data_IF_739071815020
#
_entry.id   IF_739071815020
#
_cell.length_a   1.000
_cell.length_b   1.000
_cell.length_c   1.000
_cell.angle_alpha   90.00
_cell.angle_beta   90.00
_cell.angle_gamma   90.00
#
_symmetry.space_group_name_H-M   'P 1'
#
loop_
_entity.id
_entity.type
_entity.pdbx_description
1 polymer ?
#
# COMPACT_ATOMS: atom_id res chain seq x y z
N UNK A 1 12.50 23.76 -69.26
CA UNK A 1 11.92 23.34 -70.18
C UNK A 1 11.57 21.88 -70.26
N UNK A 2 10.41 21.19 -70.16
CA UNK A 2 10.03 20.03 -70.27
C UNK A 2 11.20 18.24 -69.57
N UNK A 3 9.93 18.09 -68.77
CA UNK A 3 9.44 16.86 -69.02
C UNK A 3 10.43 15.47 -68.66
N UNK A 4 10.24 14.09 -68.40
CA UNK A 4 8.96 13.71 -67.59
C UNK A 4 9.62 11.86 -67.65
N UNK A 5 8.55 11.32 -66.76
CA UNK A 5 9.19 9.94 -66.50
C UNK A 5 9.92 8.96 -66.56
N UNK A 6 10.36 7.94 -65.44
CA UNK A 6 9.41 7.18 -64.24
C UNK A 6 9.66 5.57 -64.90
N UNK A 7 10.45 4.60 -64.02
CA UNK A 7 9.84 3.40 -64.03
C UNK A 7 10.53 2.46 -62.96
N UNK A 8 9.92 1.88 -62.29
CA UNK A 8 10.07 0.79 -61.48
C UNK A 8 10.87 -0.09 -61.36
N UNK A 9 11.69 -0.77 -60.39
CA UNK A 9 12.07 -1.95 -59.89
C UNK A 9 11.94 -1.99 -58.08
N UNK A 10 11.29 -3.33 -58.27
CA UNK A 10 11.20 -4.22 -57.14
C UNK A 10 11.77 -4.14 -56.24
N UNK A 11 11.19 -4.45 -54.61
CA UNK A 11 11.91 -5.96 -53.66
C UNK A 11 13.27 -5.57 -53.26
N UNK A 12 14.03 -6.00 -51.72
CA UNK A 12 13.02 -6.74 -50.97
C UNK A 12 13.84 -6.50 -49.54
N UNK A 13 13.22 -7.10 -48.11
CA UNK A 13 13.40 -7.53 -47.13
C UNK A 13 15.17 -7.51 -46.39
N UNK A 14 14.74 -6.49 -45.19
CA UNK A 14 15.36 -6.98 -43.95
C UNK A 14 16.27 -7.77 -43.64
N UNK A 15 17.25 -7.30 -43.53
CA UNK A 15 18.04 -7.79 -41.87
C UNK A 15 18.76 -6.52 -41.17
N UNK A 16 19.10 -6.67 -40.32
CA UNK A 16 18.78 -7.38 -38.72
C UNK A 16 19.18 -6.80 -37.31
N UNK A 17 18.11 -7.16 -36.46
CA UNK A 17 18.00 -6.18 -35.50
C UNK A 17 18.89 -7.82 -34.56
N UNK A 18 20.21 -7.91 -34.85
CA UNK A 18 20.77 -9.17 -34.15
C UNK A 18 21.40 -8.47 -33.27
N UNK A 19 20.95 -9.03 -31.57
CA UNK A 19 22.15 -9.02 -30.40
C UNK A 19 22.03 -8.10 -29.45
N UNK A 20 20.95 -7.83 -29.10
CA UNK A 20 20.40 -7.35 -27.50
C UNK A 20 20.70 -8.87 -26.39
N UNK A 21 22.50 -8.99 -26.13
CA UNK A 21 22.60 -9.84 -25.49
C UNK A 21 22.17 -9.18 -24.01
N UNK A 22 21.17 -10.30 -23.72
CA UNK A 22 21.06 -10.29 -22.36
C UNK A 22 21.45 -11.09 -21.00
N UNK A 23 22.25 -10.00 -20.71
CA UNK A 23 22.93 -10.38 -19.82
C UNK A 23 22.38 -11.40 -18.43
N UNK A 24 22.44 -12.67 -18.41
CA UNK A 24 21.76 -13.34 -16.88
C UNK A 24 22.47 -12.56 -15.51
N UNK A 25 21.70 -11.61 -15.84
CA UNK A 25 22.25 -11.43 -13.95
C UNK A 25 20.69 -12.66 -13.56
N UNK A 26 21.08 -13.85 -12.44
CA UNK A 26 20.03 -13.83 -11.98
C UNK A 26 18.57 -13.50 -11.70
N UNK A 27 17.63 -13.11 -12.72
CA UNK A 27 16.88 -12.62 -12.49
C UNK A 27 15.82 -13.36 -11.21
N UNK A 28 15.51 -12.57 -10.08
CA UNK A 28 14.56 -13.16 -9.31
C UNK A 28 13.28 -13.41 -9.71
N UNK A 29 13.50 -14.95 -9.67
CA UNK A 29 11.60 -15.49 -10.52
C UNK A 29 11.03 -14.90 -10.08
N UNK A 30 10.33 -13.91 -10.98
CA UNK A 30 9.13 -12.57 -10.44
C UNK A 30 7.58 -13.80 -10.55
N UNK A 31 7.81 -14.60 -11.01
CA UNK A 31 6.77 -15.39 -11.62
C UNK A 31 5.62 -15.72 -10.21
N UNK A 32 4.18 -15.71 -10.58
CA UNK A 32 3.49 -16.44 -9.26
C UNK A 32 3.77 -17.69 -8.45
N UNK A 33 4.11 -18.41 -9.56
CA UNK A 33 4.83 -19.50 -8.28
C UNK A 33 6.20 -19.46 -7.45
N UNK A 34 6.95 -18.68 -8.06
CA UNK A 34 7.99 -18.10 -6.77
C UNK A 34 7.18 -17.71 -5.93
N UNK A 35 6.24 -16.68 -5.79
CA UNK A 35 5.84 -15.72 -4.88
C UNK A 35 5.14 -16.69 -4.29
N UNK A 36 4.39 -17.61 -4.72
CA UNK A 36 3.32 -18.61 -3.41
C UNK A 36 4.74 -19.18 -2.59
N UNK A 37 5.84 -19.77 -3.27
CA UNK A 37 6.95 -20.16 -2.23
C UNK A 37 7.38 -19.38 -0.45
N UNK A 38 7.70 -18.03 -1.44
CA UNK A 38 8.39 -17.13 -1.01
C UNK A 38 6.97 -16.99 0.25
N UNK A 39 5.38 -16.75 -0.03
CA UNK A 39 4.35 -16.96 0.82
C UNK A 39 4.56 -17.83 1.85
N UNK A 40 4.82 -18.78 1.39
CA UNK A 40 4.50 -20.27 2.65
C UNK A 40 6.08 -20.15 2.92
N UNK A 41 7.44 -19.52 2.60
CA UNK A 41 8.56 -19.34 3.45
C UNK A 41 8.57 -18.23 4.38
N UNK A 42 7.58 -17.28 4.50
CA UNK A 42 7.54 -15.96 5.17
C UNK A 42 5.87 -16.29 6.51
N UNK A 43 5.13 -16.72 5.98
CA UNK A 43 4.12 -16.93 6.69
C UNK A 43 3.89 -18.53 7.15
N UNK A 44 4.44 -19.39 6.63
CA UNK A 44 4.62 -21.24 7.24
C UNK A 44 3.23 -21.61 6.65
N UNK A 45 2.88 -21.02 5.41
CA UNK A 45 1.76 -21.42 4.51
C UNK A 45 1.37 -20.29 3.46
N UNK A 46 0.55 -20.44 2.71
CA UNK A 46 0.19 -19.43 1.83
C UNK A 46 -1.10 -19.52 1.94
N UNK A 47 -2.36 -18.33 2.79
CA UNK A 47 -3.41 -18.43 2.85
C UNK A 47 -4.50 -18.04 1.93
N UNK A 48 -5.84 -18.15 1.92
CA UNK A 48 -6.82 -18.56 0.59
C UNK A 48 -6.87 -17.25 0.19
N UNK A 49 -6.85 -15.79 0.80
CA UNK A 49 -7.39 -14.62 0.28
C UNK A 49 -5.84 -14.63 -0.71
N UNK A 50 -4.40 -14.90 -0.45
CA UNK A 50 -3.24 -14.93 -1.99
C UNK A 50 -3.82 -15.90 -2.81
N UNK A 51 -4.06 -17.14 -2.40
CA UNK A 51 -4.55 -18.24 -3.41
C UNK A 51 -5.56 -17.66 -4.33
N UNK A 52 -6.76 -16.64 -3.56
CA UNK A 52 -7.81 -16.32 -4.86
C UNK A 52 -7.64 -14.68 -5.46
N UNK A 53 -6.29 -14.23 -5.44
CA UNK A 53 -5.94 -13.17 -6.03
C UNK A 53 -5.06 -13.57 -6.94
N UNK A 54 -5.76 -13.20 -8.68
CA UNK A 54 -5.05 -13.19 -9.88
C UNK A 54 -3.63 -13.52 -9.84
N UNK A 55 -2.93 -14.64 -10.29
CA UNK A 55 -1.41 -15.11 -10.98
C UNK A 55 -0.74 -13.49 -11.51
N UNK A 56 -1.59 -12.92 -12.03
CA UNK A 56 -0.84 -12.00 -13.04
C UNK A 56 -0.81 -10.50 -11.89
N UNK A 57 -1.11 -10.72 -10.89
CA UNK A 57 -0.98 -9.52 -9.68
C UNK A 57 -0.36 -10.24 -8.23
N UNK A 58 -0.26 -11.29 -8.47
CA UNK A 58 0.21 -11.84 -6.92
C UNK A 58 1.65 -11.52 -6.68
N UNK A 59 2.82 -11.08 -7.47
CA UNK A 59 3.95 -10.61 -6.84
C UNK A 59 3.86 -9.58 -6.75
N UNK A 60 2.88 -8.38 -7.46
CA UNK A 60 2.95 -7.10 -7.10
C UNK A 60 1.95 -6.98 -5.42
N UNK A 61 1.26 -7.35 -5.41
CA UNK A 61 0.57 -7.52 -3.76
C UNK A 61 1.23 -8.23 -2.63
N UNK A 62 2.12 -9.09 -3.28
CA UNK A 62 2.70 -9.72 -2.02
C UNK A 62 4.01 -8.89 -1.53
N UNK A 63 4.42 -8.32 -2.90
CA UNK A 63 5.89 -7.55 -2.57
C UNK A 63 5.14 -6.02 -1.91
N UNK A 64 3.88 -5.67 -2.26
CA UNK A 64 3.72 -4.91 -1.04
C UNK A 64 3.32 -4.80 0.74
N UNK A 65 2.64 -6.17 0.57
CA UNK A 65 2.38 -6.68 1.61
C UNK A 65 3.70 -7.10 2.64
N UNK A 66 4.52 -7.97 2.06
CA UNK A 66 6.05 -7.80 2.54
C UNK A 66 6.87 -6.61 2.83
N UNK A 67 6.86 -6.24 2.02
CA UNK A 67 7.60 -4.94 1.85
C UNK A 67 7.50 -3.38 3.06
N UNK A 68 6.13 -3.45 2.86
CA UNK A 68 5.65 -2.17 3.96
C UNK A 68 4.64 -3.07 4.79
N UNK A 69 3.39 -4.33 4.75
CA UNK A 69 3.12 -4.67 6.10
C UNK A 69 3.77 -5.49 7.23
N UNK A 70 4.57 -6.39 6.35
CA UNK A 70 5.62 -7.15 7.72
C UNK A 70 6.86 -6.42 7.82
N UNK A 71 7.13 -5.41 7.09
CA UNK A 71 8.49 -4.79 6.92
C UNK A 71 9.19 -4.08 8.48
N UNK A 72 9.80 -4.70 9.58
CA UNK A 72 9.99 -4.06 10.56
C UNK A 72 11.14 -2.96 10.67
N UNK A 73 11.60 -2.71 9.10
CA UNK A 73 12.70 -1.63 8.97
C UNK A 73 12.26 -0.10 8.34
N UNK A 74 11.40 0.02 8.78
CA UNK A 74 10.18 1.26 8.44
C UNK A 74 9.98 1.86 9.24
N UNK A 75 10.10 3.37 9.36
CA UNK A 75 9.50 4.54 10.63
C UNK A 75 9.31 3.97 11.51
N UNK A 76 7.57 3.30 11.33
CA UNK A 76 6.60 2.89 12.39
C UNK A 76 6.89 1.64 12.20
N UNK A 77 7.32 1.31 13.91
CA UNK A 77 7.29 -0.06 14.50
C UNK A 77 6.07 -0.80 14.23
N UNK A 78 6.27 -2.45 14.21
CA UNK A 78 5.13 -3.51 13.71
C UNK A 78 3.99 -3.02 14.62
N UNK A 79 4.18 -3.08 16.01
CA UNK A 79 3.05 -2.71 17.03
C UNK A 79 1.95 -1.42 16.48
N UNK A 80 2.78 -0.27 15.97
CA UNK A 80 2.03 0.89 16.25
C UNK A 80 0.89 1.11 14.39
N UNK A 81 1.80 0.05 13.24
CA UNK A 81 1.76 -0.01 12.09
C UNK A 81 0.60 -0.72 12.53
N UNK A 82 -0.14 -2.19 13.19
CA UNK A 82 -1.55 -2.57 13.81
C UNK A 82 -2.29 -2.03 13.92
N UNK A 83 -1.98 -1.13 15.21
CA UNK A 83 -2.92 -0.23 15.56
C UNK A 83 -3.41 0.78 14.98
N UNK A 84 -2.81 1.43 13.72
CA UNK A 84 -3.12 2.39 12.87
C UNK A 84 -4.14 1.20 11.74
N UNK A 85 -3.48 -0.08 11.32
CA UNK A 85 -4.37 -0.79 10.54
C UNK A 85 -5.87 -1.08 11.08
N UNK A 86 -5.74 -1.17 12.57
CA UNK A 86 -6.98 -1.49 13.43
C UNK A 86 -7.86 -0.61 13.01
N UNK A 87 -7.28 0.80 13.56
CA UNK A 87 -7.95 2.02 13.43
C UNK A 87 -9.01 2.13 12.30
N UNK A 88 -8.46 1.73 10.93
CA UNK A 88 -8.29 2.17 9.75
C UNK A 88 -9.47 1.12 9.37
N UNK A 89 -9.63 -0.60 10.04
CA UNK A 89 -10.32 -1.47 10.03
C UNK A 89 -11.47 -1.14 10.47
N UNK A 90 -11.86 -1.03 11.74
CA UNK A 90 -12.90 -0.35 12.34
C UNK A 90 -13.74 0.37 11.69
N UNK A 91 -13.39 1.86 11.21
CA UNK A 91 -13.71 2.51 10.84
C UNK A 91 -14.04 2.65 8.97
N UNK A 92 -13.83 1.32 8.59
CA UNK A 92 -15.02 0.30 6.89
C UNK A 92 -15.01 -0.78 7.10
N UNK A 93 -15.47 -0.97 8.65
CA UNK A 93 -16.01 -1.91 9.04
C UNK A 93 -15.51 -3.02 8.64
N UNK A 94 -14.51 -3.54 7.95
CA UNK A 94 -13.91 -4.98 7.61
C UNK A 94 -13.86 -5.80 8.79
N UNK A 95 -14.88 -7.29 8.85
CA UNK A 95 -14.91 -8.16 9.88
C UNK A 95 -12.82 -8.53 9.91
N UNK A 96 -12.51 -9.39 8.74
CA UNK A 96 -11.60 -9.69 7.94
C UNK A 96 -10.02 -8.69 8.98
N UNK A 97 -10.28 -7.96 8.52
CA UNK A 97 -9.13 -6.68 8.69
C UNK A 97 -9.16 -6.29 10.64
N UNK A 98 -10.11 -6.22 10.90
CA UNK A 98 -10.15 -6.24 12.53
C UNK A 98 -9.29 -7.21 13.00
N UNK A 99 -9.87 -8.79 12.68
CA UNK A 99 -9.62 -9.79 13.18
C UNK A 99 -8.49 -9.84 12.89
N UNK A 100 -7.79 -9.83 11.57
CA UNK A 100 -6.42 -10.09 11.10
C UNK A 100 -5.35 -8.46 12.12
N UNK A 101 -5.38 -7.20 11.84
CA UNK A 101 -4.84 -6.00 12.62
C UNK A 101 -5.07 -6.76 14.18
N UNK A 102 -5.93 -6.92 14.95
CA UNK A 102 -5.93 -7.33 15.91
C UNK A 102 -5.08 -8.54 16.93
N UNK A 103 -4.92 -9.48 15.58
CA UNK A 103 -4.04 -10.56 15.79
C UNK A 103 -2.57 -9.95 15.86
N UNK A 104 -2.23 -9.37 14.39
CA UNK A 104 -0.77 -8.45 14.70
C UNK A 104 -0.70 -7.89 15.53
N UNK A 105 -1.23 -6.83 16.02
CA UNK A 105 -1.02 -5.72 17.15
C UNK A 105 -0.49 -6.41 18.01
N UNK A 106 -1.26 -7.65 18.58
CA UNK A 106 -1.14 -8.65 19.68
C UNK A 106 0.42 -9.24 19.69
N UNK A 107 0.78 -9.76 18.27
CA UNK A 107 1.72 -10.68 18.30
C UNK A 107 2.67 -9.26 18.25
N UNK A 108 2.61 -8.39 17.60
CA UNK A 108 4.26 -7.15 18.03
C UNK A 108 3.83 -6.51 19.83
N UNK A 109 3.30 -6.93 20.34
CA UNK A 109 3.21 -6.41 21.96
C UNK A 109 2.11 -5.63 22.13
N UNK A 110 1.56 -5.26 21.37
CA UNK A 110 0.24 -4.53 21.81
C UNK A 110 -0.59 -4.87 23.00
N UNK A 111 -0.98 -4.02 23.91
CA UNK A 111 -2.25 -4.30 25.13
C UNK A 111 -3.41 -4.35 24.79
N UNK A 112 -3.74 -4.68 25.68
CA UNK A 112 -5.43 -4.92 25.46
C UNK A 112 -6.04 -3.10 25.48
N UNK A 113 -5.53 -2.16 26.27
CA UNK A 113 -5.69 -0.97 26.57
C UNK A 113 -4.98 0.00 25.22
N UNK A 114 -4.21 -0.41 24.70
CA UNK A 114 -3.60 0.24 23.72
C UNK A 114 -4.90 -0.43 22.26
N UNK A 115 -5.20 -1.49 22.26
CA UNK A 115 -6.38 -1.74 21.29
C UNK A 115 -7.77 -1.14 21.82
N UNK A 116 -8.03 -0.84 22.64
CA UNK A 116 -9.06 -0.29 22.83
C UNK A 116 -9.13 1.11 23.00
N UNK A 117 -8.07 1.51 23.42
CA UNK A 117 -7.79 3.14 22.78
C UNK A 117 -7.18 3.35 21.41
N UNK A 118 -7.07 2.52 20.42
CA UNK A 118 -7.56 3.11 19.15
C UNK A 118 -8.37 2.71 18.98
N UNK A 119 -9.23 1.78 18.96
CA UNK A 119 -10.47 1.99 18.56
C UNK A 119 -11.62 3.22 19.24
N UNK A 120 -11.45 3.06 20.24
CA UNK A 120 -11.49 4.74 21.15
C UNK A 120 -11.18 6.24 19.90
N UNK A 121 -9.97 5.63 19.67
CA UNK A 121 -9.99 7.04 19.09
C UNK A 121 -10.65 6.93 17.76
N UNK A 122 -10.79 5.79 16.78
CA UNK A 122 -10.99 5.64 15.67
C UNK A 122 -12.09 6.12 15.17
N UNK A 123 -13.41 5.94 16.53
CA UNK A 123 -14.75 6.10 16.63
C UNK A 123 -14.72 7.96 17.41
N UNK A 124 -13.89 8.46 17.76
CA UNK A 124 -13.31 10.02 17.92
C UNK A 124 -13.52 10.69 16.46
N UNK A 125 -12.45 10.30 15.55
CA UNK A 125 -11.76 10.44 14.20
C UNK A 125 -13.37 10.25 13.25
N UNK A 126 -13.92 9.60 13.49
CA UNK A 126 -15.44 9.57 12.56
C UNK A 126 -16.25 10.06 13.12
N UNK A 127 -16.58 10.21 14.53
CA UNK A 127 -17.77 11.33 15.26
C UNK A 127 -17.13 12.72 15.02
N UNK A 128 -16.31 13.36 15.04
CA UNK A 128 -15.36 14.61 14.19
C UNK A 128 -16.08 15.05 12.86
N UNK A 129 -15.54 13.89 11.95
CA UNK A 129 -15.75 13.93 11.00
C UNK A 129 -17.31 13.95 10.29
N UNK A 130 -18.38 13.64 11.11
CA UNK A 130 -19.57 13.52 10.71
C UNK A 130 -20.31 14.99 11.33
N UNK A 131 -19.43 15.56 12.17
CA UNK A 131 -20.05 16.93 12.84
C UNK A 131 -19.43 17.95 11.90
N UNK A 132 -18.07 18.21 11.35
CA UNK A 132 -17.43 19.24 10.57
C UNK A 132 -17.78 19.09 9.17
N UNK A 133 -18.07 17.65 8.29
CA UNK A 133 -18.48 18.22 7.68
C UNK A 133 -20.22 18.08 7.20
N UNK A 134 -21.09 17.20 8.02
CA UNK A 134 -22.72 17.51 8.18
C UNK A 134 -22.74 19.28 8.52
N UNK A 135 -21.91 20.01 9.90
CA UNK A 135 -22.39 21.40 9.32
C UNK A 135 -21.68 22.15 8.62
N UNK A 136 -20.60 22.17 7.57
CA UNK A 136 -20.18 22.63 6.43
C UNK A 136 -19.67 23.08 7.17
N UNK A 137 -18.67 23.56 8.13
CA UNK A 137 -17.77 24.23 8.16
C UNK A 137 -16.16 24.38 7.15
N UNK A 138 -16.46 26.02 7.53
CA UNK A 138 -15.83 26.73 6.70
C UNK A 138 -14.05 26.22 6.44
N UNK A 139 -13.51 25.31 5.08
CA UNK A 139 -12.39 24.80 5.52
C UNK A 139 -11.05 26.00 5.71
N UNK A 140 -11.15 26.89 5.13
CA UNK A 140 -9.96 27.55 4.73
C UNK A 140 -10.07 28.36 6.39
N UNK A 141 -11.33 28.80 6.54
CA UNK A 141 -11.05 29.26 8.30
C UNK A 141 -10.61 28.14 9.64
N UNK A 142 -11.54 27.06 9.26
CA UNK A 142 -10.89 25.65 10.00
C UNK A 142 -9.09 25.59 10.14
N UNK A 143 -8.80 25.59 8.71
CA UNK A 143 -7.71 25.63 9.43
C UNK A 143 -6.21 26.65 10.15
N UNK A 144 -6.94 28.09 9.52
CA UNK A 144 -6.49 28.88 10.52
C UNK A 144 -6.33 28.78 11.91
N UNK A 145 -7.84 28.19 12.48
CA UNK A 145 -8.25 28.47 13.61
C UNK A 145 -7.27 27.17 14.14
N UNK A 146 -6.86 25.98 13.77
CA UNK A 146 -6.49 24.87 14.18
C UNK A 146 -4.81 25.26 14.05
N UNK A 147 -4.28 25.82 12.97
CA UNK A 147 -2.90 26.38 13.19
C UNK A 147 -2.78 26.98 14.84
N UNK A 148 -3.53 28.18 14.57
CA UNK A 148 -3.33 28.80 15.83
C UNK A 148 -3.20 28.25 16.79
N UNK A 149 -4.63 27.40 17.15
CA UNK A 149 -4.86 26.42 18.71
C UNK A 149 -3.19 25.57 18.42
N UNK A 150 -2.90 25.12 17.39
CA UNK A 150 -1.50 24.15 17.51
C UNK A 150 -0.34 25.14 17.99
N UNK A 151 -0.39 26.07 17.49
CA UNK A 151 0.69 27.51 17.85
C UNK A 151 1.13 27.58 19.38
N UNK A 152 -0.56 28.15 19.86
CA UNK A 152 -0.43 28.34 21.12
C UNK A 152 -0.13 27.50 21.94
N UNK A 153 -0.63 26.07 21.56
CA UNK A 153 -0.20 24.84 22.57
C UNK A 153 1.26 24.62 22.39
N UNK A 154 2.11 24.43 21.69
CA UNK A 154 3.41 24.42 21.31
C UNK A 154 4.07 25.84 22.89
N UNK A 155 3.35 27.04 22.29
CA UNK A 155 3.98 27.57 23.24
C UNK A 155 3.90 27.88 25.06
N UNK A 156 2.85 27.05 25.28
CA UNK A 156 2.33 26.27 26.51
C UNK A 156 3.74 25.21 27.15
N UNK A 157 3.68 24.52 26.19
CA UNK A 157 4.82 23.18 26.30
C UNK A 157 6.35 23.55 26.52
N UNK A 158 6.83 24.62 26.30
CA UNK A 158 8.44 25.26 26.07
C UNK A 158 8.44 25.95 27.53
#
# INVERSE_FOLDING_TARGET
MTKASGMLTMLAMATGFASLIVSNAVAEDSSAAATYKDIEATLGSVPSFFKQFPETGIVGAWAEFKGFQLNPKTELNGKTKELVGLAVAAQIPCQYCIYFHTQAAKANGATDEEIREAVAMSATVRHWSTVLNGMQIDYPQFKQEVDTVMAAAKAKSQ
#
